data_IF_911839971847
#
_entry.id   IF_911839971847
#
_cell.length_a   1.000
_cell.length_b   1.000
_cell.length_c   1.000
_cell.angle_alpha   90.00
_cell.angle_beta   90.00
_cell.angle_gamma   90.00
#
_symmetry.space_group_name_H-M   'P 1'
#
loop_
_entity.id
_entity.type
_entity.pdbx_description
1 polymer ?
#
# COMPACT_ATOMS: atom_id res chain seq x y z
N UNK A 1 -16.89 -10.65 19.98
CA UNK A 1 -16.89 -9.50 19.30
C UNK A 1 -17.30 -8.21 19.24
N UNK A 2 -16.53 -7.16 19.13
CA UNK A 2 -16.88 -6.19 19.22
C UNK A 2 -18.10 -5.56 17.78
N UNK A 3 -18.78 -4.65 18.29
CA UNK A 3 -20.08 -4.06 17.53
C UNK A 3 -19.41 -2.91 17.22
N UNK A 4 -18.75 -2.67 15.81
CA UNK A 4 -18.04 -1.39 15.13
C UNK A 4 -18.88 -0.32 15.18
N UNK A 5 -20.35 -0.72 14.71
CA UNK A 5 -21.07 0.43 14.64
C UNK A 5 -21.74 0.98 15.71
N UNK A 6 -21.75 0.33 17.02
CA UNK A 6 -21.90 0.67 18.39
C UNK A 6 -20.67 2.08 18.84
N UNK A 7 -19.40 1.17 18.12
CA UNK A 7 -17.96 2.38 18.56
C UNK A 7 -18.08 3.67 18.22
N UNK A 8 -18.27 3.47 16.97
CA UNK A 8 -18.88 4.68 15.83
C UNK A 8 -19.98 5.61 16.39
N UNK A 9 -21.20 4.96 16.92
CA UNK A 9 -22.30 6.12 17.13
C UNK A 9 -22.53 6.60 16.17
N UNK A 10 -23.11 8.06 15.87
CA UNK A 10 -23.00 8.77 15.34
C UNK A 10 -22.68 8.94 13.92
N UNK A 11 -21.65 8.60 13.63
CA UNK A 11 -20.57 8.92 12.52
C UNK A 11 -20.78 7.57 11.70
N UNK A 12 -21.32 6.74 12.24
CA UNK A 12 -21.49 5.51 11.94
C UNK A 12 -21.73 5.54 10.12
N UNK A 13 -23.06 5.54 9.90
CA UNK A 13 -23.69 5.44 9.12
C UNK A 13 -22.78 6.72 7.87
N UNK A 14 -21.62 7.49 8.08
CA UNK A 14 -21.13 8.69 7.08
C UNK A 14 -19.82 7.92 7.33
N UNK A 15 -19.22 7.30 7.59
CA UNK A 15 -18.21 6.32 7.43
C UNK A 15 -17.81 4.73 7.09
N UNK A 16 -18.95 4.30 7.55
CA UNK A 16 -18.88 2.91 7.00
C UNK A 16 -19.71 2.64 5.57
N UNK A 17 -20.38 3.86 4.94
CA UNK A 17 -20.91 4.14 3.80
C UNK A 17 -20.37 5.31 2.81
N UNK A 18 -19.20 6.08 3.35
CA UNK A 18 -18.42 6.56 2.45
C UNK A 18 -18.13 5.59 1.34
N UNK A 19 -18.06 6.56 -0.18
CA UNK A 19 -17.62 5.94 -1.21
C UNK A 19 -16.64 7.65 -1.56
N UNK A 20 -15.72 7.32 -1.93
CA UNK A 20 -15.11 8.70 -2.54
C UNK A 20 -15.59 8.66 -3.71
N UNK A 21 -15.82 10.02 -4.53
CA UNK A 21 -16.77 10.31 -5.37
C UNK A 21 -15.60 11.03 -6.54
N UNK A 22 -14.34 11.41 -5.44
CA UNK A 22 -13.69 12.20 -5.76
C UNK A 22 -12.25 12.16 -6.75
N UNK A 23 -12.03 10.50 -6.99
CA UNK A 23 -11.05 9.96 -7.90
C UNK A 23 -11.63 9.11 -8.30
N UNK A 24 -12.04 8.56 -9.28
CA UNK A 24 -12.77 7.21 -9.76
C UNK A 24 -11.47 5.97 -9.94
N UNK A 25 -12.06 4.63 -9.27
CA UNK A 25 -11.19 3.36 -8.94
C UNK A 25 -10.31 2.79 -10.18
N UNK A 26 -10.62 3.28 -10.97
CA UNK A 26 -9.71 3.21 -12.33
C UNK A 26 -8.57 4.00 -12.53
N UNK A 27 -8.63 5.34 -12.11
CA UNK A 27 -6.87 5.82 -12.38
C UNK A 27 -6.37 5.32 -11.12
N UNK A 28 -6.70 4.38 -10.54
CA UNK A 28 -5.27 4.06 -9.46
C UNK A 28 -4.95 2.57 -10.09
N UNK A 29 -3.91 2.71 -9.52
CA UNK A 29 -2.24 1.71 -10.01
C UNK A 29 -2.37 0.70 -9.40
N UNK A 30 -3.62 -0.38 -8.75
CA UNK A 30 -3.34 -1.12 -8.12
C UNK A 30 -2.29 -2.21 -7.95
N UNK A 31 -1.64 -2.70 -6.56
CA UNK A 31 -0.66 -3.50 -6.75
C UNK A 31 -0.82 -4.78 -7.31
N UNK A 32 0.16 -5.09 -8.02
CA UNK A 32 -0.30 -6.66 -8.51
C UNK A 32 1.27 -7.21 -9.31
N UNK A 33 1.30 -8.49 -9.71
CA UNK A 33 2.60 -9.48 -9.69
C UNK A 33 3.35 -8.66 -10.84
N UNK A 34 2.50 -7.86 -12.05
CA UNK A 34 3.05 -6.83 -13.03
C UNK A 34 3.12 -5.20 -12.47
N UNK A 35 3.34 -5.32 -11.11
CA UNK A 35 3.16 -3.91 -10.62
C UNK A 35 4.66 -3.20 -11.16
N UNK A 36 5.49 -3.66 -11.09
CA UNK A 36 6.88 -3.43 -11.63
C UNK A 36 6.89 -3.06 -13.08
N UNK A 37 6.49 -3.75 -13.78
CA UNK A 37 6.26 -4.47 -15.38
C UNK A 37 5.48 -2.89 -16.04
N UNK A 38 4.31 -2.86 -15.22
CA UNK A 38 2.98 -1.85 -15.55
C UNK A 38 3.38 -0.51 -14.93
N UNK A 39 3.84 -0.22 -13.97
CA UNK A 39 4.01 1.09 -13.17
C UNK A 39 5.85 2.00 -13.13
N UNK A 40 6.22 0.63 -12.95
CA UNK A 40 7.82 1.51 -12.27
C UNK A 40 8.52 1.19 -13.31
N UNK A 41 8.33 1.02 -14.59
CA UNK A 41 9.35 1.01 -15.72
C UNK A 41 8.94 2.30 -16.17
N UNK A 42 8.33 2.72 -16.80
CA UNK A 42 7.99 4.48 -17.23
C UNK A 42 8.57 5.46 -16.17
N UNK A 43 8.75 5.25 -15.20
CA UNK A 43 9.39 6.12 -14.02
C UNK A 43 11.19 6.72 -14.62
N UNK A 44 11.47 6.22 -15.60
CA UNK A 44 12.88 6.90 -16.30
C UNK A 44 14.00 5.63 -15.34
N UNK A 45 13.99 5.13 -14.99
CA UNK A 45 14.50 4.12 -13.74
C UNK A 45 15.52 3.17 -14.69
N UNK A 46 17.00 3.40 -14.22
CA UNK A 46 17.69 2.07 -15.03
C UNK A 46 17.44 1.12 -14.52
N UNK A 47 17.57 -0.29 -15.51
CA UNK A 47 17.40 -1.62 -15.88
C UNK A 47 17.80 -2.37 -14.62
N UNK A 48 18.75 -1.81 -13.98
CA UNK A 48 19.21 -2.21 -12.54
C UNK A 48 18.41 -1.95 -11.28
N UNK A 49 17.95 -1.17 -10.98
CA UNK A 49 16.98 -0.98 -10.25
C UNK A 49 15.71 -1.43 -10.48
N UNK A 50 15.46 -1.10 -11.87
CA UNK A 50 13.75 -2.44 -12.10
C UNK A 50 14.14 -3.66 -11.41
N UNK A 51 15.52 -4.35 -11.74
CA UNK A 51 15.71 -6.05 -11.40
C UNK A 51 15.66 -5.97 -9.86
N UNK A 52 16.45 -4.90 -9.39
CA UNK A 52 16.05 -4.71 -7.52
C UNK A 52 14.94 -4.96 -7.22
N UNK A 53 13.78 -4.06 -8.06
CA UNK A 53 12.51 -3.62 -7.34
C UNK A 53 11.69 -4.88 -7.82
N UNK A 54 11.67 -5.45 -8.87
CA UNK A 54 10.87 -7.20 -8.99
C UNK A 54 11.47 -8.00 -7.81
N UNK A 55 12.99 -7.92 -7.63
CA UNK A 55 13.56 -9.37 -6.67
C UNK A 55 12.52 -8.66 -5.31
N UNK A 56 12.50 -7.14 -4.93
CA UNK A 56 12.35 -7.25 -3.41
C UNK A 56 10.43 -7.39 -3.99
N UNK A 57 9.93 -7.11 -4.48
CA UNK A 57 8.12 -7.69 -4.62
C UNK A 57 7.94 -8.88 -4.84
N UNK A 58 8.90 -9.62 -4.98
CA UNK A 58 8.91 -10.60 -5.35
C UNK A 58 9.27 -11.85 -4.22
N UNK A 59 10.07 -11.25 -3.10
CA UNK A 59 10.26 -12.09 -1.95
C UNK A 59 9.45 -11.92 -0.71
N UNK A 60 9.67 -12.93 0.01
CA UNK A 60 8.95 -12.69 1.74
C UNK A 60 7.36 -12.95 1.80
N UNK A 61 6.87 -12.65 3.02
CA UNK A 61 5.45 -12.95 3.30
C UNK A 61 4.47 -12.33 1.96
N UNK A 62 4.77 -11.61 0.85
CA UNK A 62 3.86 -10.21 0.14
C UNK A 62 4.46 -10.54 -0.86
N UNK A 63 5.31 -11.77 -1.56
CA UNK A 63 5.44 -12.06 -2.66
C UNK A 63 4.35 -11.85 -3.67
N UNK A 64 4.54 -11.10 -4.97
CA UNK A 64 3.78 -11.94 -6.27
C UNK A 64 2.83 -10.57 -6.22
N UNK A 65 2.21 -10.19 -4.77
CA UNK A 65 0.95 -9.20 -4.27
C UNK A 65 1.08 -7.77 -4.86
N UNK A 66 2.34 -7.55 -5.48
CA UNK A 66 2.73 -6.26 -5.57
C UNK A 66 2.69 -5.45 -4.25
N UNK A 67 2.73 -5.95 -3.20
CA UNK A 67 2.57 -5.17 -1.94
C UNK A 67 4.02 -5.61 -1.25
N UNK A 68 4.88 -4.39 -0.71
CA UNK A 68 6.11 -4.57 -0.13
C UNK A 68 5.81 -4.23 1.37
N UNK A 69 6.48 -5.03 2.27
CA UNK A 69 6.33 -4.90 3.86
C UNK A 69 7.98 -4.89 3.99
N UNK A 70 8.09 -3.49 4.37
CA UNK A 70 9.10 -2.71 4.71
C UNK A 70 9.18 -2.40 6.14
N UNK A 71 10.15 -2.80 7.33
CA UNK A 71 10.33 -2.41 8.36
C UNK A 71 10.92 -1.36 8.73
N UNK A 72 11.12 -0.11 8.61
CA UNK A 72 12.34 0.86 8.82
C UNK A 72 13.20 0.98 9.70
N UNK A 73 14.12 0.10 10.41
CA UNK A 73 14.75 -0.01 11.94
C UNK A 73 16.18 1.28 12.34
N UNK A 74 16.04 1.94 11.24
CA UNK A 74 17.71 2.84 11.49
C UNK A 74 16.71 4.10 11.99
N UNK A 75 15.93 3.97 13.06
CA UNK A 75 15.41 5.32 13.48
C UNK A 75 15.83 4.93 15.06
N UNK A 76 17.03 5.32 15.44
CA UNK A 76 17.75 4.78 16.94
C UNK A 76 16.69 5.76 17.96
N UNK A 77 16.64 4.61 18.58
CA UNK A 77 15.55 5.10 19.93
C UNK A 77 14.22 5.20 20.11
N UNK A 78 13.17 4.69 20.29
CA UNK A 78 11.83 4.75 21.22
C UNK A 78 10.86 4.55 19.85
N UNK A 79 10.01 3.57 20.36
CA UNK A 79 8.37 3.69 20.33
C UNK A 79 7.90 4.21 18.73
N UNK A 80 8.56 3.71 17.28
CA UNK A 80 7.17 3.18 16.83
C UNK A 80 7.93 2.26 15.77
N UNK A 81 7.21 0.83 16.06
CA UNK A 81 7.67 -0.23 14.60
C UNK A 81 6.43 0.55 13.82
N UNK A 82 6.97 1.63 13.08
CA UNK A 82 5.60 1.26 11.45
C UNK A 82 5.84 0.35 10.43
N UNK A 83 5.28 -0.16 10.06
CA UNK A 83 5.13 -1.01 9.34
C UNK A 83 4.67 -0.59 8.24
N UNK A 84 5.76 -0.06 6.96
CA UNK A 84 5.26 0.91 5.74
C UNK A 84 4.82 -0.68 4.49
N UNK A 85 3.83 -0.67 4.55
CA UNK A 85 3.20 -1.25 3.29
C UNK A 85 3.38 0.16 2.03
N UNK A 86 4.23 0.00 1.50
CA UNK A 86 4.77 -0.22 -0.15
C UNK A 86 4.09 -1.03 -1.25
N UNK A 87 2.76 0.08 -2.08
CA UNK A 87 1.66 -0.25 -2.89
C UNK A 87 0.46 0.26 -3.46
N UNK A 88 0.79 1.52 -3.10
CA UNK A 88 -0.62 2.63 -3.54
C UNK A 88 -0.92 3.86 -2.60
N UNK A 89 -1.12 5.06 -3.05
CA UNK A 89 -1.18 6.02 -1.85
C UNK A 89 -2.71 5.86 -1.06
N UNK A 90 -1.99 6.19 0.82
CA UNK A 90 -2.95 6.54 1.81
C UNK A 90 -3.81 7.78 1.09
N UNK A 91 -4.94 7.62 0.37
CA UNK A 91 -6.04 8.74 -0.37
C UNK A 91 -7.23 7.99 -0.71
N UNK A 92 -8.02 7.71 0.47
CA UNK A 92 -8.91 7.40 0.53
C UNK A 92 -9.41 7.77 2.26
#
# INVERSE_FOLDING_TARGET
MTDIAQLLGKDADSLLQHRCMTIPSDQLYLPGKDYVDRVMIDNNRPPAVLRNMQTLYNTGRLSGTGYLSILPVDQGGGALRRRLFCGQPALL
#
